data_IF_365218870632
#
_entry.id   IF_365218870632
#
_cell.length_a   1.000
_cell.length_b   1.000
_cell.length_c   1.000
_cell.angle_alpha   90.00
_cell.angle_beta   90.00
_cell.angle_gamma   90.00
#
_symmetry.space_group_name_H-M   'P 1'
#
loop_
_entity.id
_entity.type
_entity.pdbx_description
1 polymer ?
#
# COMPACT_ATOMS: atom_id res chain seq x y z
N UNK A 1 -12.55 -14.99 -4.59
CA UNK A 1 -14.25 -14.22 -4.69
C UNK A 1 -14.24 -13.77 -3.52
N UNK A 2 -14.81 -12.93 -3.39
CA UNK A 2 -15.82 -12.29 -1.82
C UNK A 2 -17.12 -12.50 -1.81
N UNK A 3 -17.33 -13.50 -0.64
CA UNK A 3 -19.09 -13.32 -0.84
C UNK A 3 -19.86 -12.37 0.33
N UNK A 4 -19.15 -11.67 0.85
CA UNK A 4 -19.57 -11.04 2.13
C UNK A 4 -18.48 -9.64 2.06
N UNK A 5 -19.17 -8.94 2.95
CA UNK A 5 -18.17 -7.06 2.54
C UNK A 5 -17.54 -7.77 4.27
N UNK A 6 -17.68 -8.53 4.94
CA UNK A 6 -17.22 -8.23 6.45
C UNK A 6 -16.01 -9.32 6.72
N UNK A 7 -15.79 -10.44 5.71
CA UNK A 7 -15.21 -11.50 6.12
C UNK A 7 -15.21 -12.78 6.89
N UNK A 8 -16.67 -12.88 6.94
CA UNK A 8 -17.17 -14.13 8.04
C UNK A 8 -16.68 -15.39 6.85
N UNK A 9 -16.23 -16.29 7.45
CA UNK A 9 -16.29 -17.80 7.22
C UNK A 9 -17.58 -18.07 5.90
N UNK A 10 -16.90 -18.74 4.28
CA UNK A 10 -17.62 -19.25 3.45
C UNK A 10 -16.95 -19.98 2.88
N UNK A 11 -17.04 -21.07 2.02
CA UNK A 11 -16.18 -22.22 1.35
C UNK A 11 -15.97 -21.25 0.13
N UNK A 12 -16.79 -21.01 -0.31
CA UNK A 12 -16.70 -19.67 -1.30
C UNK A 12 -15.48 -18.04 -1.59
N UNK A 13 -15.20 -17.89 -0.01
CA UNK A 13 -14.89 -16.82 0.27
C UNK A 13 -13.30 -16.77 0.50
N UNK A 14 -12.76 -16.82 -1.03
CA UNK A 14 -11.20 -16.93 -0.92
C UNK A 14 -10.28 -15.66 -2.03
N UNK A 15 -9.02 -15.20 -1.65
CA UNK A 15 -8.37 -14.57 -2.34
C UNK A 15 -7.41 -14.51 -2.41
N UNK A 16 -6.09 -14.21 -3.46
CA UNK A 16 -4.89 -14.50 -3.50
C UNK A 16 -4.32 -12.97 -2.67
N UNK A 17 -3.37 -13.36 -2.41
CA UNK A 17 -1.77 -12.08 -1.81
C UNK A 17 -2.10 -10.73 -2.92
N UNK A 18 -1.75 -11.01 -4.14
CA UNK A 18 -1.92 -10.17 -5.06
C UNK A 18 -3.22 -9.50 -5.65
N UNK A 19 -4.38 -10.33 -5.35
CA UNK A 19 -5.99 -9.28 -5.91
C UNK A 19 -5.81 -8.49 -4.25
N UNK A 20 -5.62 -8.51 -2.90
CA UNK A 20 -5.30 -8.31 -1.77
C UNK A 20 -4.71 -6.80 -1.64
N UNK A 21 -3.39 -7.45 -2.42
CA UNK A 21 -2.12 -6.12 -2.55
C UNK A 21 -2.99 -4.97 -3.79
N UNK A 22 -3.57 -5.52 -4.49
CA UNK A 22 -3.91 -4.30 -6.28
C UNK A 22 -5.57 -3.61 -5.14
N UNK A 23 -6.26 -4.34 -4.40
CA UNK A 23 -7.38 -3.47 -3.62
C UNK A 23 -6.32 -2.80 -2.71
N UNK A 24 -5.73 -3.14 -1.50
CA UNK A 24 -5.09 -1.84 -0.62
C UNK A 24 -4.41 -0.76 -1.78
N UNK A 25 -3.89 -1.23 -3.16
CA UNK A 25 -3.28 -0.07 -3.69
C UNK A 25 -4.38 0.94 -3.99
N UNK A 26 -5.60 0.51 -4.67
CA UNK A 26 -6.86 1.07 -5.16
C UNK A 26 -7.36 2.33 -3.90
N UNK A 27 -7.47 1.20 -2.38
CA UNK A 27 -7.87 1.89 -0.97
C UNK A 27 -6.68 3.40 -1.25
N UNK A 28 -5.92 3.02 -0.85
CA UNK A 28 -4.47 4.28 -0.93
C UNK A 28 -4.66 5.40 -2.08
N UNK A 29 -4.64 4.95 -3.37
CA UNK A 29 -4.57 5.97 -4.32
C UNK A 29 -6.12 6.57 -4.57
N UNK A 30 -6.84 6.20 -4.37
CA UNK A 30 -8.07 6.58 -4.78
C UNK A 30 -8.72 6.85 -3.31
N UNK A 31 -8.74 6.67 -2.00
CA UNK A 31 -9.54 6.70 -1.23
C UNK A 31 -8.19 7.28 0.01
N UNK A 32 -7.63 8.34 -0.06
CA UNK A 32 -6.58 8.39 0.85
C UNK A 32 -7.01 9.16 2.24
N UNK A 33 -8.22 9.74 2.30
CA UNK A 33 -8.80 10.42 3.73
C UNK A 33 -9.20 9.32 4.33
N UNK A 34 -9.86 8.18 3.94
CA UNK A 34 -10.29 6.90 4.17
C UNK A 34 -9.40 6.24 4.76
N UNK A 35 -8.28 6.38 4.18
CA UNK A 35 -6.82 5.52 4.20
C UNK A 35 -6.21 6.00 5.49
N UNK A 36 -6.71 7.34 5.99
CA UNK A 36 -5.52 7.99 6.81
C UNK A 36 -5.88 6.97 8.44
N UNK A 37 -7.04 6.47 8.46
CA UNK A 37 -7.68 5.86 9.42
C UNK A 37 -7.13 5.02 9.93
N UNK A 38 -6.27 4.14 9.19
CA UNK A 38 -5.95 2.76 9.12
C UNK A 38 -4.32 3.02 10.18
N UNK A 39 -4.34 4.03 10.18
CA UNK A 39 -2.77 4.30 11.05
C UNK A 39 -3.24 4.74 12.42
N UNK A 40 -4.45 4.95 12.69
CA UNK A 40 -4.71 5.13 14.21
C UNK A 40 -4.26 3.93 15.19
N UNK A 41 -3.75 4.60 15.87
CA UNK A 41 -3.19 3.25 17.23
C UNK A 41 -4.62 2.83 18.03
N UNK A 42 -5.09 3.69 18.31
CA UNK A 42 -6.51 3.41 19.23
C UNK A 42 -7.53 4.22 18.85
N UNK A 43 -8.83 3.75 19.58
CA UNK A 43 -9.88 4.42 19.33
C UNK A 43 -11.04 3.86 20.29
N UNK A 44 -11.72 5.30 20.97
CA UNK A 44 -12.40 4.68 22.16
C UNK A 44 -13.66 5.25 21.12
N UNK A 45 -14.83 4.82 21.73
CA UNK A 45 -15.86 4.20 21.23
C UNK A 45 -17.13 3.75 22.37
N UNK A 46 -18.23 4.80 23.04
CA UNK A 46 -18.56 4.42 23.91
C UNK A 46 -18.00 4.40 25.26
N UNK A 47 -16.70 5.26 25.73
CA UNK A 47 -15.88 4.89 26.90
C UNK A 47 -15.15 3.58 26.42
N UNK A 48 -14.92 2.81 26.00
CA UNK A 48 -14.37 1.75 25.67
C UNK A 48 -12.95 2.37 24.94
N UNK A 49 -11.77 1.88 25.64
CA UNK A 49 -10.84 2.06 24.34
C UNK A 49 -10.47 0.67 23.92
N UNK A 50 -10.18 0.96 22.39
CA UNK A 50 -9.60 -0.61 21.52
C UNK A 50 -7.90 0.08 20.91
N UNK A 51 -7.24 -0.97 21.43
CA UNK A 51 -6.50 -1.06 20.21
C UNK A 51 -6.46 -1.13 19.03
N UNK A 52 -5.75 -0.77 18.28
CA UNK A 52 -5.26 -0.96 16.37
C UNK A 52 -4.53 -2.53 16.51
N UNK A 53 -5.17 -3.88 16.31
CA UNK A 53 -4.10 -4.96 15.91
C UNK A 53 -3.44 -5.05 15.04
N UNK A 54 -3.01 -4.23 14.51
CA UNK A 54 -1.67 -4.29 13.74
C UNK A 54 -1.11 -3.62 14.70
N UNK A 55 0.22 -4.56 15.14
CA UNK A 55 1.10 -4.32 15.85
C UNK A 55 2.28 -3.47 15.30
N UNK A 56 2.36 -3.39 13.95
CA UNK A 56 3.39 -3.32 13.32
C UNK A 56 3.41 -1.27 13.53
N UNK A 57 2.18 -0.45 13.55
CA UNK A 57 2.40 0.86 13.99
C UNK A 57 2.79 1.31 15.02
N UNK A 58 3.10 0.40 16.14
CA UNK A 58 3.63 0.59 17.61
C UNK A 58 5.28 0.41 17.15
N UNK A 59 5.73 -0.70 15.75
CA UNK A 59 7.09 -1.12 15.84
C UNK A 59 8.29 -0.48 14.88
N UNK A 60 7.52 0.13 13.62
CA UNK A 60 7.60 0.71 12.34
C UNK A 60 6.95 1.99 12.66
N UNK A 61 7.22 3.25 12.37
CA UNK A 61 6.83 4.75 12.31
C UNK A 61 6.40 5.02 10.99
N UNK A 62 7.15 3.88 9.73
CA UNK A 62 6.73 3.82 8.66
C UNK A 62 5.87 3.46 7.87
N UNK A 63 4.76 2.52 9.12
CA UNK A 63 3.98 1.87 8.57
C UNK A 63 2.57 2.07 8.91
N UNK A 64 1.86 2.66 7.81
CA UNK A 64 0.25 3.35 7.85
C UNK A 64 -0.97 2.85 7.55
N UNK A 65 -0.55 1.66 7.66
CA UNK A 65 -1.79 0.64 7.41
C UNK A 65 -1.37 -1.18 7.39
N UNK A 66 -2.53 -1.95 7.07
CA UNK A 66 -3.82 -1.67 6.92
C UNK A 66 -4.58 -2.33 7.85
N UNK A 67 -4.99 -4.12 7.62
CA UNK A 67 -5.81 -4.43 7.97
C UNK A 67 -5.60 -6.05 8.45
N UNK A 68 -5.61 -6.49 9.75
CA UNK A 68 -5.21 -7.60 9.80
C UNK A 68 -6.68 -8.72 9.66
N UNK A 69 -6.64 -10.01 9.84
CA UNK A 69 -7.67 -10.70 9.75
C UNK A 69 -7.22 -12.30 10.39
N UNK A 70 -8.20 -12.71 10.69
CA UNK A 70 -8.25 -14.25 11.46
C UNK A 70 -9.93 -15.30 11.31
N UNK A 71 -9.49 -16.22 10.77
CA UNK A 71 -10.56 -17.39 11.29
C UNK A 71 -9.78 -18.28 11.23
N UNK A 72 -10.68 -19.47 11.76
CA UNK A 72 -9.92 -21.00 11.96
C UNK A 72 -9.23 -21.80 10.83
N UNK A 73 -9.58 -21.33 9.81
CA UNK A 73 -9.09 -21.76 8.09
C UNK A 73 -8.21 -20.83 7.41
N UNK A 74 -8.19 -19.69 7.92
CA UNK A 74 -7.17 -18.77 6.92
C UNK A 74 -5.97 -18.45 8.04
N UNK A 75 -5.77 -18.35 9.41
CA UNK A 75 -4.89 -18.76 9.93
C UNK A 75 -4.78 -17.01 10.46
N UNK A 76 -3.88 -16.43 10.95
CA UNK A 76 -3.86 -15.08 11.14
C UNK A 76 -3.09 -14.48 10.33
N UNK A 77 -3.60 -13.42 9.24
CA UNK A 77 -3.50 -12.54 8.76
C UNK A 77 -3.48 -10.97 8.74
N UNK A 78 -2.60 -10.42 7.57
CA UNK A 78 -1.89 -8.86 8.18
C UNK A 78 -1.39 -8.49 6.58
N UNK A 79 -2.40 -7.77 6.24
CA UNK A 79 -2.09 -6.53 4.75
C UNK A 79 -1.50 -5.12 6.10
N UNK A 80 -0.01 -4.64 5.36
CA UNK A 80 0.55 -4.08 5.97
C UNK A 80 1.41 -3.20 4.49
N UNK A 81 1.36 -1.57 4.85
CA UNK A 81 1.66 -0.62 4.34
C UNK A 81 2.82 0.18 4.88
N UNK A 82 3.75 0.36 4.32
CA UNK A 82 4.77 1.43 4.85
C UNK A 82 5.28 2.27 3.55
N UNK A 83 5.53 3.48 4.30
CA UNK A 83 6.06 4.93 3.23
C UNK A 83 7.47 5.05 3.61
N UNK A 84 8.56 5.17 3.12
CA UNK A 84 9.60 5.84 3.45
C UNK A 84 10.09 6.70 2.00
N UNK A 85 10.11 7.50 2.73
CA UNK A 85 10.80 8.70 1.71
C UNK A 85 9.88 8.98 0.10
N UNK A 86 10.04 8.59 -1.40
CA UNK A 86 9.04 8.24 -2.37
C UNK A 86 8.18 7.06 -2.41
N UNK A 87 9.29 6.43 -1.61
CA UNK A 87 8.85 4.71 -2.03
C UNK A 87 7.92 3.68 -0.83
N UNK A 88 6.95 3.87 -1.86
CA UNK A 88 5.77 3.00 -0.80
C UNK A 88 6.10 1.23 -1.09
N UNK A 89 5.65 0.47 -0.23
CA UNK A 89 5.74 -1.12 0.17
C UNK A 89 4.41 -1.30 0.72
N UNK A 90 3.78 -2.64 0.13
CA UNK A 90 2.39 -3.01 0.30
C UNK A 90 3.09 -4.67 0.32
N UNK A 91 3.17 -4.89 1.57
CA UNK A 91 3.12 -6.42 2.37
C UNK A 91 1.80 -7.49 2.45
N UNK A 92 1.91 -8.56 2.04
CA UNK A 92 0.42 -9.22 2.41
C UNK A 92 0.68 -10.57 2.90
N UNK A 93 0.89 -10.81 4.34
CA UNK A 93 1.12 -12.04 4.61
C UNK A 93 0.10 -12.66 4.99
N UNK A 94 -0.30 -13.87 4.77
CA UNK A 94 -2.12 -14.81 5.17
C UNK A 94 -1.03 -15.77 5.69
N UNK A 95 -2.08 -16.78 6.70
CA UNK A 95 -1.96 -17.91 6.58
C UNK A 95 -0.76 -18.23 7.85
N UNK A 96 -0.64 -17.41 8.60
CA UNK A 96 0.60 -17.15 9.92
C UNK A 96 -0.09 -18.26 11.04
N UNK A 97 0.63 -18.59 11.39
CA UNK A 97 0.31 -19.42 12.38
C UNK A 97 0.07 -19.27 14.21
N UNK A 98 0.31 -17.60 13.88
CA UNK A 98 0.28 -16.32 15.15
C UNK A 98 0.23 -15.23 15.07
N UNK A 99 -0.17 -14.28 16.04
CA UNK A 99 -0.05 -13.21 15.76
C UNK A 99 1.20 -12.66 15.57
N UNK A 100 1.89 -13.10 15.95
CA UNK A 100 3.58 -12.96 16.60
C UNK A 100 4.38 -13.21 14.99
N UNK A 101 3.82 -14.60 14.50
CA UNK A 101 4.45 -14.72 13.27
C UNK A 101 3.89 -14.19 11.86
N UNK A 102 2.91 -13.49 11.78
CA UNK A 102 2.45 -12.82 11.13
C UNK A 102 3.13 -11.77 10.96
N UNK A 103 3.06 -11.15 12.18
CA UNK A 103 3.89 -9.71 12.42
C UNK A 103 5.54 -9.61 12.26
N UNK A 104 6.01 -10.75 12.65
CA UNK A 104 7.66 -10.89 12.08
C UNK A 104 7.49 -10.68 10.69
N UNK A 105 6.92 -11.76 9.58
CA UNK A 105 7.13 -12.01 8.51
C UNK A 105 6.58 -11.12 8.06
N UNK A 106 5.75 -9.97 7.94
CA UNK A 106 5.37 -8.54 7.68
C UNK A 106 6.13 -7.51 7.27
N UNK A 107 7.41 -7.58 8.86
CA UNK A 107 8.03 -6.84 8.96
C UNK A 107 9.20 -7.31 8.21
N UNK A 108 9.42 -8.64 8.08
CA UNK A 108 10.88 -8.72 7.26
C UNK A 108 10.44 -8.59 5.53
N UNK A 109 9.50 -8.86 5.18
CA UNK A 109 8.71 -8.63 3.58
C UNK A 109 9.32 -6.65 3.72
N UNK A 110 8.40 -6.28 4.38
CA UNK A 110 9.15 -4.54 4.45
C UNK A 110 10.19 -4.34 4.23
N UNK A 111 11.49 -4.85 5.38
CA UNK A 111 12.62 -4.73 5.21
C UNK A 111 13.36 -4.78 4.10
N UNK A 112 12.78 -6.10 3.86
CA UNK A 112 13.63 -6.66 2.51
C UNK A 112 13.35 -5.63 1.07
N UNK A 113 12.12 -5.26 1.17
CA UNK A 113 11.44 -4.31 -0.07
C UNK A 113 12.32 -3.29 0.08
N UNK A 114 12.27 -2.47 0.78
CA UNK A 114 12.80 -1.17 1.67
C UNK A 114 14.87 -1.21 1.54
N UNK A 115 14.79 -2.04 1.69
CA UNK A 115 16.45 -2.76 1.46
C UNK A 115 17.39 -3.04 0.21
N UNK A 116 16.26 -3.76 -0.73
CA UNK A 116 16.71 -3.99 -2.16
C UNK A 116 16.46 -3.33 -3.25
N UNK A 117 15.01 -2.51 -2.64
CA UNK A 117 14.68 -1.73 -3.71
C UNK A 117 14.74 -0.20 -3.81
N UNK A 118 14.86 0.45 -4.31
CA UNK A 118 14.92 1.79 -4.20
C UNK A 118 14.21 2.75 -5.72
N UNK A 119 13.10 3.80 -5.34
CA UNK A 119 12.53 4.19 -5.90
C UNK A 119 12.93 5.90 -6.34
N UNK A 120 13.20 5.85 -7.94
CA UNK A 120 13.86 6.68 -8.20
C UNK A 120 12.94 7.82 -9.24
N UNK A 121 13.03 8.73 -9.22
CA UNK A 121 12.35 9.98 -9.98
C UNK A 121 13.17 10.16 -11.35
N UNK A 122 12.70 9.58 -12.55
CA UNK A 122 13.14 9.43 -13.76
C UNK A 122 12.99 10.99 -14.78
N UNK A 123 11.53 10.95 -14.45
CA UNK A 123 11.36 12.48 -14.68
C UNK A 123 10.33 13.36 -14.27
N UNK A 124 10.89 14.62 -14.24
CA UNK A 124 10.03 15.88 -13.06
C UNK A 124 9.22 16.11 -13.98
N UNK A 125 7.72 16.77 -13.26
CA UNK A 125 6.81 16.74 -13.88
C UNK A 125 6.51 18.28 -14.80
N UNK A 126 6.29 18.27 -15.99
CA UNK A 126 6.48 19.94 -16.56
C UNK A 126 8.00 19.91 -16.67
N UNK A 127 9.35 18.69 -16.93
CA UNK A 127 10.25 19.18 -17.35
C UNK A 127 10.21 18.69 -18.65
N UNK A 128 10.78 19.73 -19.71
CA UNK A 128 11.54 19.54 -21.13
C UNK A 128 11.76 18.12 -21.49
N UNK A 129 11.36 16.70 -22.53
CA UNK A 129 11.67 16.09 -22.59
C UNK A 129 12.20 15.64 -23.92
N UNK A 130 11.69 16.58 -25.01
CA UNK A 130 11.88 16.81 -25.80
C UNK A 130 11.28 17.69 -26.84
N UNK A 131 11.10 18.17 -27.83
CA UNK A 131 9.83 19.08 -28.59
C UNK A 131 9.58 18.73 -29.88
N UNK A 132 8.49 19.04 -30.60
CA UNK A 132 7.79 19.01 -31.91
C UNK A 132 7.36 19.81 -32.48
N UNK A 133 8.07 19.88 -33.71
CA UNK A 133 7.57 20.74 -34.59
C UNK A 133 6.51 21.11 -35.17
N UNK A 134 5.84 22.22 -34.83
CA UNK A 134 4.17 22.26 -35.51
C UNK A 134 4.63 22.87 -36.47
N UNK A 135 3.60 22.48 -37.71
CA UNK A 135 3.09 22.92 -38.75
C UNK A 135 1.72 23.82 -38.65
N UNK A 136 2.15 24.85 -39.46
CA UNK A 136 0.85 25.82 -39.95
C UNK A 136 0.73 26.82 -38.23
N UNK A 137 1.82 26.62 -37.57
CA UNK A 137 0.94 27.21 -36.11
C UNK A 137 2.00 28.51 -35.87
N UNK A 138 1.33 29.43 -35.06
CA UNK A 138 2.43 30.48 -34.19
C UNK A 138 3.53 30.39 -33.99
N UNK A 139 3.76 29.33 -33.24
CA UNK A 139 4.93 28.31 -33.09
C UNK A 139 5.88 27.57 -33.93
N UNK A 140 6.81 27.93 -33.92
CA UNK A 140 7.58 26.56 -34.60
C UNK A 140 7.87 25.27 -33.98
N UNK A 141 7.99 25.14 -32.43
CA UNK A 141 8.28 23.83 -32.23
C UNK A 141 7.46 23.81 -30.50
N UNK A 142 6.90 23.14 -30.03
CA UNK A 142 6.30 23.07 -28.64
C UNK A 142 6.64 21.92 -28.06
N UNK A 143 7.17 22.04 -26.64
CA UNK A 143 7.93 21.75 -25.87
C UNK A 143 6.87 20.26 -25.18
N UNK A 144 7.82 19.16 -25.13
CA UNK A 144 7.08 18.15 -24.60
C UNK A 144 7.30 17.51 -23.40
N UNK A 145 6.79 16.84 -22.11
CA UNK A 145 6.90 16.01 -21.09
C UNK A 145 5.78 15.90 -20.57
N UNK A 146 6.02 15.58 -19.51
CA UNK A 146 4.94 14.56 -18.65
C UNK A 146 4.22 15.53 -17.78
N UNK A 147 2.82 15.13 -17.51
CA UNK A 147 2.40 16.05 -16.45
C UNK A 147 2.37 15.26 -15.09
N UNK A 148 2.71 14.49 -15.06
CA UNK A 148 3.54 13.75 -13.53
C UNK A 148 4.31 13.54 -13.39
N UNK A 149 5.12 13.88 -12.29
CA UNK A 149 6.48 12.85 -12.03
C UNK A 149 6.46 11.50 -12.59
N UNK A 150 7.78 11.16 -13.20
CA UNK A 150 7.27 9.04 -13.55
C UNK A 150 8.57 9.28 -12.18
N UNK A 151 8.10 7.85 -11.38
CA UNK A 151 8.66 7.22 -10.65
C UNK A 151 9.14 5.72 -10.96
N UNK A 152 10.15 5.47 -10.70
CA UNK A 152 10.38 4.03 -11.04
C UNK A 152 10.91 3.34 -9.70
N UNK A 153 10.72 2.02 -9.37
CA UNK A 153 11.13 1.09 -8.55
C UNK A 153 11.84 0.46 -9.14
N UNK A 154 13.13 0.43 -8.68
CA UNK A 154 13.91 -1.02 -8.92
C UNK A 154 14.78 -1.51 -8.03
N UNK A 155 15.60 -2.69 -8.26
CA UNK A 155 16.22 -3.63 -7.13
C UNK A 155 17.44 -2.71 -7.22
#
# INVERSE_FOLDING_TARGET
MFQNAVGWTDPNHFSSAKDLANITKALINNFPEHYSIYKEKEYTFSGIRQLNRNKLLWRDDSVDGVKTGHTGTAGYCLISSAKRNEMRLIAVVAGSPSENERLISSQRLLEYGFRFFATQKLIVKNAEITSAKVWGGKIDKVALGSKNDILLTLP
#
